data_IF_538730576539
#
_entry.id   IF_538730576539
#
_cell.length_a   1.000
_cell.length_b   1.000
_cell.length_c   1.000
_cell.angle_alpha   90.00
_cell.angle_beta   90.00
_cell.angle_gamma   90.00
#
_symmetry.space_group_name_H-M   'P 1'
#
loop_
_entity.id
_entity.type
_entity.pdbx_description
1 polymer ?
#
# COMPACT_ATOMS: atom_id res chain seq x y z
N UNK A 1 -5.76 -11.25 16.59
CA UNK A 1 -5.03 -10.36 15.55
C UNK A 1 -5.01 -9.14 15.62
N UNK A 2 -4.10 -8.55 15.79
CA UNK A 2 -3.77 -7.23 16.42
C UNK A 2 -4.51 -5.90 14.86
N UNK A 3 -5.26 -5.17 15.38
CA UNK A 3 -5.44 -4.27 14.41
C UNK A 3 -4.95 -3.14 13.70
N UNK A 4 -4.16 -3.55 12.94
CA UNK A 4 -3.35 -2.47 12.09
C UNK A 4 -3.70 -1.22 11.96
N UNK A 5 -3.58 -0.33 12.96
CA UNK A 5 -4.48 1.06 12.53
C UNK A 5 -3.31 2.17 12.18
N UNK A 6 -2.85 2.38 10.97
CA UNK A 6 -1.31 3.68 11.08
C UNK A 6 -2.13 5.11 10.48
N UNK A 7 -3.14 5.08 10.56
CA UNK A 7 -4.30 6.60 10.28
C UNK A 7 -5.16 6.30 11.74
N UNK A 8 -5.91 7.60 11.34
CA UNK A 8 -7.22 8.00 12.30
C UNK A 8 -8.51 7.33 11.27
N UNK A 9 -8.09 7.09 9.70
CA UNK A 9 -8.52 7.56 8.67
C UNK A 9 -9.39 5.58 8.49
N UNK A 10 -10.26 5.14 9.03
CA UNK A 10 -11.08 3.76 8.80
C UNK A 10 -10.91 3.09 7.62
N UNK A 11 -11.02 4.00 6.52
CA UNK A 11 -11.29 3.84 4.99
C UNK A 11 -10.09 3.24 4.45
N UNK A 12 -9.37 4.27 4.73
CA UNK A 12 -7.75 4.08 4.34
C UNK A 12 -7.13 3.05 5.09
N UNK A 13 -6.97 2.54 6.11
CA UNK A 13 -6.56 1.68 6.99
C UNK A 13 -7.24 0.29 6.28
N UNK A 14 -8.45 0.33 6.19
CA UNK A 14 -8.82 -1.34 5.12
C UNK A 14 -8.40 -1.08 3.56
N UNK A 15 -8.12 -0.17 3.42
CA UNK A 15 -7.41 -0.28 1.70
C UNK A 15 -5.46 -0.83 1.72
N UNK A 16 -5.10 0.50 3.15
CA UNK A 16 -3.53 -0.49 3.34
C UNK A 16 -3.38 -1.71 3.73
N UNK A 17 -4.55 -2.15 4.53
CA UNK A 17 -4.66 -3.65 5.20
C UNK A 17 -4.71 -4.78 3.93
N UNK A 18 -5.67 -4.32 3.00
CA UNK A 18 -5.45 -5.43 1.92
C UNK A 18 -4.42 -5.31 1.14
N UNK A 19 -3.84 -3.94 0.42
CA UNK A 19 -2.94 -4.32 -0.03
C UNK A 19 -1.46 -4.29 0.14
N UNK A 20 -1.55 -4.49 1.98
CA UNK A 20 -0.28 -5.07 2.42
C UNK A 20 -0.74 -6.92 2.24
N UNK A 21 -1.94 -7.06 2.33
CA UNK A 21 -2.60 -8.62 2.11
C UNK A 21 -2.06 -9.53 0.89
N UNK A 22 -2.20 -8.73 -0.20
CA UNK A 22 -2.25 -8.90 -1.41
C UNK A 22 -0.77 -8.49 -2.05
N UNK A 23 -0.34 -7.95 -1.42
CA UNK A 23 1.78 -7.80 -1.79
C UNK A 23 1.80 -9.02 -1.36
N UNK A 24 1.58 -9.76 0.10
CA UNK A 24 1.96 -11.17 0.88
C UNK A 24 1.95 -11.97 -0.59
N UNK A 25 0.52 -12.13 -1.02
CA UNK A 25 0.35 -12.93 -2.21
C UNK A 25 0.94 -13.18 -3.32
N UNK A 26 1.49 -12.17 -3.58
CA UNK A 26 1.97 -12.24 -5.24
C UNK A 26 4.30 -12.17 -4.52
N UNK A 27 4.10 -11.55 -3.75
CA UNK A 27 5.42 -11.43 -3.10
C UNK A 27 6.30 -12.40 -1.96
N UNK A 28 5.32 -13.42 -1.33
CA UNK A 28 5.31 -14.19 -0.40
C UNK A 28 6.45 -13.84 0.74
N UNK A 29 7.55 -14.75 0.57
CA UNK A 29 8.36 -14.22 2.09
C UNK A 29 9.41 -13.04 1.65
N UNK A 30 9.52 -13.05 -0.23
CA UNK A 30 10.21 -11.11 -0.46
C UNK A 30 9.67 -10.58 -0.02
N UNK A 31 8.45 -10.15 0.68
CA UNK A 31 8.18 -9.23 1.13
C UNK A 31 8.66 -9.06 2.89
N UNK A 32 9.62 -7.91 3.06
CA UNK A 32 9.84 -7.66 4.54
C UNK A 32 9.27 -6.68 4.90
N UNK A 33 8.65 -5.94 4.03
CA UNK A 33 7.85 -4.88 5.21
C UNK A 33 7.13 -3.92 4.22
N UNK A 34 5.87 -3.17 4.46
CA UNK A 34 6.18 -2.10 3.75
C UNK A 34 5.50 -0.62 5.51
N UNK A 35 5.88 0.13 4.83
CA UNK A 35 5.88 1.75 5.66
C UNK A 35 5.09 2.91 4.99
N UNK A 36 4.45 3.65 5.71
CA UNK A 36 4.13 5.17 5.10
C UNK A 36 5.00 5.87 5.55
N UNK A 37 4.89 6.79 4.33
CA UNK A 37 6.27 7.70 4.04
C UNK A 37 4.93 9.08 4.82
N UNK A 38 5.64 10.16 4.28
CA UNK A 38 5.29 11.48 4.32
C UNK A 38 4.13 11.85 5.49
N UNK A 39 3.31 13.13 4.42
CA UNK A 39 2.54 13.34 5.52
C UNK A 39 1.46 12.51 6.20
N UNK A 40 1.49 10.94 6.25
CA UNK A 40 0.35 10.20 6.74
C UNK A 40 1.84 9.65 7.96
N UNK A 41 2.54 9.44 7.35
CA UNK A 41 3.76 8.79 8.55
C UNK A 41 4.01 9.90 9.86
N UNK A 42 3.88 11.26 9.61
CA UNK A 42 4.13 12.20 10.75
C UNK A 42 2.86 12.50 11.48
N UNK A 43 1.71 12.69 10.46
CA UNK A 43 0.62 12.83 11.05
C UNK A 43 0.45 14.60 10.83
N UNK A 44 1.13 14.99 9.76
CA UNK A 44 0.05 16.09 9.09
C UNK A 44 -0.42 16.10 7.76
N UNK A 45 -1.47 15.31 7.14
CA UNK A 45 -2.19 14.87 6.23
C UNK A 45 -3.21 15.51 6.41
N UNK A 46 -3.72 16.13 5.41
CA UNK A 46 -5.21 16.48 4.91
C UNK A 46 -5.79 15.86 3.95
N UNK A 47 -7.29 16.30 3.73
CA UNK A 47 -7.41 15.77 2.59
C UNK A 47 -7.44 15.78 0.88
N UNK A 48 -6.38 16.54 0.75
CA UNK A 48 -5.62 16.61 -0.33
C UNK A 48 -3.78 16.11 -0.39
N UNK A 49 -3.78 15.01 0.64
CA UNK A 49 -2.77 14.61 1.13
C UNK A 49 -2.35 13.31 -0.08
N UNK A 50 -1.42 12.90 -1.09
CA UNK A 50 -1.31 11.32 -1.68
C UNK A 50 -0.86 10.67 0.16
N UNK A 51 -1.15 9.24 -0.54
CA UNK A 51 -0.63 8.04 0.49
C UNK A 51 0.83 7.53 -0.03
N UNK A 52 1.73 8.13 0.77
CA UNK A 52 2.65 8.09 0.63
C UNK A 52 3.37 6.30 0.87
N UNK A 53 4.14 5.44 0.36
CA UNK A 53 4.76 4.20 0.83
C UNK A 53 5.82 3.46 0.64
N UNK A 54 6.72 2.94 1.25
CA UNK A 54 7.74 1.91 0.48
C UNK A 54 7.63 0.68 0.83
N UNK A 55 7.39 -0.46 0.11
CA UNK A 55 7.71 -1.25 -0.05
C UNK A 55 8.95 -2.21 0.26
N UNK A 56 9.72 -2.77 0.96
CA UNK A 56 10.89 -3.16 1.40
C UNK A 56 11.11 -4.76 0.92
N UNK A 57 11.45 -5.63 -0.10
CA UNK A 57 12.07 -6.58 -0.86
C UNK A 57 12.96 -6.96 -0.53
N UNK A 58 13.05 -8.66 -0.42
CA UNK A 58 14.61 -9.24 0.54
C UNK A 58 15.85 -9.45 -0.89
N UNK A 59 15.17 -9.43 -1.92
CA UNK A 59 15.33 -9.98 -3.49
C UNK A 59 14.48 -9.23 -4.18
N UNK A 60 15.42 -9.27 -5.95
CA UNK A 60 15.04 -8.24 -6.79
C UNK A 60 13.42 -8.94 -7.45
N UNK A 61 12.80 -8.02 -7.57
CA UNK A 61 11.63 -8.13 -8.43
C UNK A 61 11.53 -9.18 -9.71
N UNK A 62 10.76 -10.53 -9.70
CA UNK A 62 10.46 -11.40 -11.22
C UNK A 62 9.85 -10.00 -11.89
N UNK A 63 10.19 -10.28 -13.40
CA UNK A 63 8.97 -10.01 -14.39
C UNK A 63 7.41 -10.65 -14.12
N UNK A 64 7.28 -11.32 -13.89
CA UNK A 64 5.51 -11.98 -13.38
C UNK A 64 5.24 -11.24 -11.86
N UNK A 65 6.20 -11.29 -10.88
CA UNK A 65 5.53 -9.94 -9.76
C UNK A 65 5.41 -8.85 -10.54
N UNK A 66 6.39 -8.48 -11.16
CA UNK A 66 5.91 -7.45 -11.25
C UNK A 66 4.55 -7.16 -12.16
N UNK A 67 4.77 -7.57 -13.29
CA UNK A 67 3.25 -7.72 -14.04
C UNK A 67 1.87 -8.01 -12.87
N UNK A 68 2.15 -8.90 -11.90
CA UNK A 68 1.28 -9.01 -11.04
C UNK A 68 0.95 -7.68 -9.84
N UNK A 69 2.17 -7.15 -9.53
CA UNK A 69 2.37 -5.61 -9.08
C UNK A 69 1.31 -4.45 -9.56
N UNK A 70 1.89 -4.77 -10.85
CA UNK A 70 0.95 -3.62 -11.66
C UNK A 70 -0.27 -4.03 -11.81
N UNK A 71 -0.89 -4.82 -12.08
CA UNK A 71 -2.12 -5.28 -12.39
C UNK A 71 -3.13 -5.16 -11.06
N UNK A 72 -2.26 -5.37 -9.88
CA UNK A 72 -2.90 -4.96 -8.39
C UNK A 72 -2.78 -3.58 -8.61
N UNK A 73 -2.52 -2.75 -8.80
CA UNK A 73 -2.51 -1.48 -8.45
C UNK A 73 -3.45 -0.55 -9.66
N UNK A 74 -3.34 -1.32 -10.59
CA UNK A 74 -4.25 -1.05 -11.42
C UNK A 74 -5.80 -0.96 -10.97
N UNK A 75 -6.07 -2.39 -10.72
CA UNK A 75 -7.63 -2.84 -9.74
C UNK A 75 -7.42 -1.73 -8.59
N UNK A 76 -6.53 -1.56 -7.57
CA UNK A 76 -6.75 -0.91 -6.76
C UNK A 76 -7.21 0.68 -6.64
N UNK A 77 -6.34 1.24 -7.97
CA UNK A 77 -6.77 2.44 -8.55
C UNK A 77 -8.41 2.57 -9.32
N UNK A 78 -8.91 1.39 -9.66
CA UNK A 78 -10.11 1.60 -10.55
C UNK A 78 -11.38 1.62 -9.27
N UNK A 79 -10.63 1.54 -8.05
CA UNK A 79 -12.20 1.33 -6.89
C UNK A 79 -12.63 2.89 -6.47
N UNK A 80 -13.65 2.97 -6.20
CA UNK A 80 -14.79 4.29 -6.44
C UNK A 80 -14.34 4.54 -4.18
N UNK A 81 -12.94 4.87 -3.83
CA UNK A 81 -12.30 5.08 -3.10
C UNK A 81 -11.62 6.20 -2.87
N UNK A 82 -11.31 7.19 -2.59
CA UNK A 82 -10.89 8.60 -2.96
C UNK A 82 -9.08 8.27 -2.71
N UNK A 83 -8.48 7.53 -1.39
CA UNK A 83 -7.59 7.00 -0.64
C UNK A 83 -7.19 5.87 -1.63
N UNK A 84 -7.64 5.50 -2.72
CA UNK A 84 -7.20 4.41 -3.36
C UNK A 84 -6.59 4.90 -4.77
N UNK A 85 -7.13 6.06 -5.31
CA UNK A 85 -6.83 6.89 -5.97
C UNK A 85 -5.30 7.92 -5.81
N UNK A 86 -5.19 8.18 -4.77
CA UNK A 86 -3.81 8.67 -4.39
C UNK A 86 -2.59 7.66 -3.67
N UNK A 87 -3.04 6.69 -4.41
CA UNK A 87 -1.36 5.60 -3.78
C UNK A 87 -0.52 6.49 -4.20
N UNK A 88 0.75 6.45 -3.35
CA UNK A 88 1.95 6.62 -4.09
C UNK A 88 2.54 6.00 -3.52
N UNK A 89 3.62 5.28 -3.94
CA UNK A 89 5.04 4.53 -3.22
C UNK A 89 5.68 3.67 -4.70
N UNK A 90 6.89 2.65 -3.60
CA UNK A 90 8.12 2.24 -4.56
C UNK A 90 8.09 0.82 -3.97
#
# INVERSE_FOLDING_TARGET
MSLFHPTPLADLNALLAELVARWRQILGENLVGAYLQGSFAVGDFNDHSDVDFIVIVAHEITADELAALQALHAEMHARPLYWAQHLEGS
#
